data_IF_644376069874
#
_entry.id   IF_644376069874
#
_cell.length_a   1.000
_cell.length_b   1.000
_cell.length_c   1.000
_cell.angle_alpha   90.00
_cell.angle_beta   90.00
_cell.angle_gamma   90.00
#
_symmetry.space_group_name_H-M   'P 1'
#
loop_
_entity.id
_entity.type
_entity.pdbx_description
1 polymer ?
#
# COMPACT_ATOMS: atom_id res chain seq x y z
N UNK A 1 -30.63 38.08 18.01
CA UNK A 1 -29.39 37.96 17.19
C UNK A 1 -29.62 37.03 16.52
N UNK A 2 -29.45 37.04 15.45
CA UNK A 2 -29.21 35.71 14.24
C UNK A 2 -28.01 36.10 13.85
N UNK A 3 -27.19 34.88 14.24
CA UNK A 3 -25.54 34.69 14.10
C UNK A 3 -25.12 34.68 12.21
N UNK A 4 -25.04 35.45 11.48
CA UNK A 4 -24.58 35.39 10.47
C UNK A 4 -23.74 33.92 10.06
N UNK A 5 -24.43 33.07 9.34
CA UNK A 5 -23.69 31.82 8.53
C UNK A 5 -22.95 32.49 7.99
N UNK A 6 -21.87 32.52 8.43
CA UNK A 6 -20.35 32.71 6.87
C UNK A 6 -20.85 31.79 5.97
N UNK A 7 -21.41 32.05 4.46
CA UNK A 7 -21.66 31.87 3.57
C UNK A 7 -20.26 31.47 2.84
N UNK A 8 -19.50 30.53 3.23
CA UNK A 8 -17.92 29.88 2.65
C UNK A 8 -18.72 30.16 0.97
N UNK A 9 -18.54 30.76 0.23
CA UNK A 9 -18.53 30.48 -1.01
C UNK A 9 -17.89 29.37 -1.96
N UNK A 10 -18.94 28.33 -2.22
CA UNK A 10 -18.29 26.90 -2.29
C UNK A 10 -17.28 26.85 -3.42
N UNK A 11 -16.00 26.35 -3.08
CA UNK A 11 -15.02 26.38 -3.74
C UNK A 11 -15.12 25.37 -4.51
N UNK A 12 -14.72 25.62 -5.91
CA UNK A 12 -15.09 24.63 -7.23
C UNK A 12 -13.47 23.84 -7.10
N UNK A 13 -13.69 22.66 -7.23
CA UNK A 13 -12.18 21.92 -7.79
C UNK A 13 -13.20 20.61 -9.12
N UNK A 14 -11.95 20.89 -9.51
CA UNK A 14 -11.73 20.78 -10.95
C UNK A 14 -11.70 19.21 -11.23
N UNK A 15 -12.28 18.09 -11.36
CA UNK A 15 -11.72 16.74 -11.16
C UNK A 15 -12.76 15.78 -11.77
N UNK A 16 -12.44 14.50 -11.95
CA UNK A 16 -11.02 13.66 -11.95
C UNK A 16 -10.01 14.13 -12.89
N UNK A 17 -8.56 14.39 -13.02
CA UNK A 17 -7.52 14.39 -14.08
C UNK A 17 -6.71 13.45 -13.84
N UNK A 18 -6.23 13.36 -14.59
CA UNK A 18 -5.22 11.58 -14.63
C UNK A 18 -4.10 13.03 -14.01
N UNK A 19 -3.36 12.32 -12.93
CA UNK A 19 -2.13 12.36 -12.48
C UNK A 19 -0.81 12.35 -13.18
N UNK A 20 0.12 13.51 -13.68
CA UNK A 20 1.00 13.85 -14.25
C UNK A 20 2.56 13.34 -13.41
N UNK A 21 3.47 13.01 -13.46
CA UNK A 21 4.94 12.62 -12.77
C UNK A 21 5.10 14.39 -12.23
N UNK A 22 4.59 15.18 -13.39
CA UNK A 22 5.47 17.08 -12.55
C UNK A 22 4.62 17.10 -11.54
N UNK A 23 3.26 16.38 -11.07
CA UNK A 23 2.42 16.63 -10.19
C UNK A 23 2.74 16.53 -9.16
N UNK A 24 4.02 15.66 -9.26
CA UNK A 24 4.14 15.02 -7.69
C UNK A 24 4.82 15.77 -6.28
N UNK A 25 5.22 17.45 -6.69
CA UNK A 25 5.71 18.45 -5.56
C UNK A 25 4.40 18.81 -4.91
N UNK A 26 3.31 18.94 -5.91
CA UNK A 26 1.90 18.86 -5.38
C UNK A 26 1.21 18.44 -4.92
N UNK A 27 1.48 16.90 -5.03
CA UNK A 27 0.95 15.46 -4.79
C UNK A 27 1.94 15.49 -3.02
N UNK A 28 2.60 15.65 -2.85
CA UNK A 28 3.45 15.94 -1.47
C UNK A 28 3.26 16.76 -0.23
N UNK A 29 2.34 18.20 -1.31
CA UNK A 29 2.51 19.10 -0.38
C UNK A 29 0.94 18.75 0.04
N UNK A 30 0.11 17.95 -0.38
CA UNK A 30 -1.07 18.05 0.03
C UNK A 30 -1.34 16.79 1.28
N UNK A 31 -0.71 15.80 0.45
CA UNK A 31 -0.22 14.48 1.18
C UNK A 31 0.16 15.40 2.58
N UNK A 32 1.45 15.51 2.87
CA UNK A 32 2.43 16.16 3.90
C UNK A 32 0.89 17.16 5.16
N UNK A 33 0.36 18.30 4.23
CA UNK A 33 -0.38 19.24 4.78
C UNK A 33 -1.71 18.45 5.35
N UNK A 34 -2.57 17.56 4.71
CA UNK A 34 -3.49 17.17 5.02
C UNK A 34 -3.71 15.75 6.44
N UNK A 35 -2.23 14.88 6.05
CA UNK A 35 -2.04 13.91 7.27
C UNK A 35 -1.16 14.95 8.42
N UNK A 36 -0.82 15.37 8.11
CA UNK A 36 -0.47 16.63 9.51
C UNK A 36 -1.21 17.15 10.12
N UNK A 37 -2.63 17.81 9.25
CA UNK A 37 -3.64 18.06 10.28
C UNK A 37 -4.53 16.99 10.50
N UNK A 38 -4.56 16.06 9.76
CA UNK A 38 -5.16 14.68 10.83
C UNK A 38 -4.48 14.37 12.05
N UNK A 39 -3.08 14.23 11.95
CA UNK A 39 -2.38 14.04 13.38
C UNK A 39 -2.62 14.28 14.12
N UNK A 40 -2.54 16.21 13.71
CA UNK A 40 -2.82 17.20 14.64
C UNK A 40 -4.56 17.06 15.69
N UNK A 41 -5.19 16.50 14.56
CA UNK A 41 -6.46 15.91 15.67
C UNK A 41 -6.86 14.86 16.05
N UNK A 42 -6.26 14.26 16.13
CA UNK A 42 -5.73 13.07 16.91
C UNK A 42 -4.86 13.26 18.35
N UNK A 43 -4.40 14.19 18.42
CA UNK A 43 -3.99 14.40 19.44
C UNK A 43 -2.42 14.02 19.43
N UNK A 44 -1.44 13.94 18.27
CA UNK A 44 -0.08 13.89 18.08
C UNK A 44 0.32 15.94 17.54
N UNK A 45 0.18 16.35 18.31
CA UNK A 45 0.59 18.01 18.09
C UNK A 45 2.17 17.75 18.00
N UNK A 46 2.64 18.99 17.15
CA UNK A 46 3.88 19.25 16.80
C UNK A 46 4.28 18.20 15.56
N UNK A 47 3.69 16.88 15.22
CA UNK A 47 3.96 15.69 14.09
C UNK A 47 3.95 16.53 12.71
N UNK A 48 5.32 16.98 12.09
CA UNK A 48 5.08 17.15 10.82
C UNK A 48 5.11 16.08 10.16
N UNK A 49 3.96 15.57 9.34
CA UNK A 49 4.12 14.17 8.10
C UNK A 49 5.28 15.04 6.89
N UNK A 50 6.16 13.81 6.71
CA UNK A 50 7.02 14.36 5.61
C UNK A 50 7.07 14.35 4.65
N UNK A 51 7.68 15.21 3.65
CA UNK A 51 7.46 14.53 1.79
C UNK A 51 8.05 13.36 1.67
N UNK A 52 7.01 12.21 0.76
CA UNK A 52 7.17 11.12 0.62
C UNK A 52 8.65 11.22 -0.52
N UNK A 53 9.09 10.53 -0.43
CA UNK A 53 10.39 10.19 -2.16
C UNK A 53 9.59 10.53 -3.16
N UNK A 54 9.96 10.93 -4.06
CA UNK A 54 9.62 10.93 -5.21
C UNK A 54 9.37 9.70 -6.50
N UNK A 55 10.40 8.96 -6.20
CA UNK A 55 10.57 7.96 -6.60
C UNK A 55 8.77 6.57 -5.82
N UNK A 56 8.61 7.10 -4.96
CA UNK A 56 7.81 6.22 -4.35
C UNK A 56 6.38 6.76 -5.30
N UNK A 57 6.50 7.83 -4.92
CA UNK A 57 4.76 8.36 -6.02
C UNK A 57 5.15 8.33 -7.40
N UNK A 58 6.09 8.11 -7.88
CA UNK A 58 6.30 7.22 -9.29
C UNK A 58 5.76 6.61 -9.57
N UNK A 59 6.26 5.10 -8.52
CA UNK A 59 5.40 4.24 -8.37
C UNK A 59 4.07 3.91 -8.46
N UNK A 60 3.72 4.61 -7.24
CA UNK A 60 2.57 4.90 -7.18
C UNK A 60 1.61 5.35 -8.36
N UNK A 61 2.09 6.12 -9.15
CA UNK A 61 1.11 6.72 -10.44
C UNK A 61 1.62 5.72 -11.35
N UNK A 62 2.39 5.34 -11.92
CA UNK A 62 2.49 4.28 -12.83
C UNK A 62 1.71 2.71 -12.60
N UNK A 63 1.56 2.25 -11.39
CA UNK A 63 0.92 1.49 -10.98
C UNK A 63 -0.49 1.46 -10.70
N UNK A 64 -0.81 2.61 -10.62
CA UNK A 64 -2.49 3.53 -10.67
C UNK A 64 -2.45 3.13 -12.26
N UNK A 65 -1.66 3.93 -12.90
CA UNK A 65 -2.26 4.05 -14.13
C UNK A 65 -3.78 5.32 -14.19
N UNK A 66 -4.64 4.89 -14.94
CA UNK A 66 -5.72 6.07 -15.12
C UNK A 66 -6.30 6.10 -13.29
N UNK A 67 -5.95 5.29 -12.98
CA UNK A 67 -6.45 5.49 -10.74
C UNK A 67 -6.01 6.15 -10.42
N UNK A 68 -4.95 7.07 -10.77
CA UNK A 68 -3.94 8.13 -10.67
C UNK A 68 -4.65 9.47 -10.65
N UNK A 69 -5.67 9.84 -10.14
CA UNK A 69 -6.18 10.48 -10.06
C UNK A 69 -6.33 12.36 -9.39
N UNK A 70 -6.25 13.14 -9.66
CA UNK A 70 -6.25 14.86 -9.08
C UNK A 70 -7.30 15.50 -9.43
N UNK A 71 -7.81 16.09 -8.40
CA UNK A 71 -8.52 17.71 -8.58
C UNK A 71 -8.15 18.79 -8.29
N UNK A 72 -8.30 20.05 -8.98
CA UNK A 72 -7.66 21.51 -9.12
C UNK A 72 -8.41 22.03 -8.93
N UNK A 73 -7.69 23.30 -8.01
CA UNK A 73 -8.60 24.64 -7.60
C UNK A 73 -8.56 25.74 -8.83
N UNK A 74 -9.23 26.56 -8.90
CA UNK A 74 -9.41 27.62 -9.96
C UNK A 74 -7.77 28.25 -10.39
N UNK A 75 -6.74 28.22 -9.40
CA UNK A 75 -5.64 28.60 -9.67
C UNK A 75 -4.68 27.41 -10.41
N UNK A 76 -4.86 26.55 -10.94
CA UNK A 76 -4.40 24.77 -11.10
C UNK A 76 -3.91 24.34 -10.08
N UNK A 77 -3.62 24.71 -9.13
CA UNK A 77 -3.19 24.17 -7.81
C UNK A 77 -4.02 22.77 -7.38
N UNK A 78 -2.97 21.75 -7.24
CA UNK A 78 -3.57 21.01 -6.74
C UNK A 78 -4.40 20.66 -5.24
N UNK A 79 -5.45 20.07 -5.25
CA UNK A 79 -6.42 20.51 -4.04
C UNK A 79 -6.94 19.13 -3.44
N UNK A 80 -6.83 18.06 -3.98
CA UNK A 80 -7.46 16.83 -3.67
C UNK A 80 -6.92 15.58 -4.58
N UNK A 81 -6.19 14.52 -3.79
CA UNK A 81 -6.26 13.29 -4.90
C UNK A 81 -6.79 12.02 -4.33
N UNK A 82 -6.63 10.81 -5.01
CA UNK A 82 -6.97 9.62 -4.68
C UNK A 82 -5.63 8.64 -5.89
N UNK A 83 -5.37 7.94 -5.38
CA UNK A 83 -4.94 6.75 -5.75
C UNK A 83 -5.48 5.50 -5.73
N UNK A 84 -5.81 4.97 -6.76
CA UNK A 84 -7.02 4.00 -7.39
C UNK A 84 -5.81 2.73 -7.36
N UNK A 85 -5.71 1.16 -6.93
CA UNK A 85 -4.72 0.21 -7.42
C UNK A 85 -5.45 -0.41 -7.86
N UNK A 86 -4.49 -1.47 -8.62
CA UNK A 86 -5.36 -2.88 -9.10
C UNK A 86 -4.28 -4.09 -8.88
N UNK A 87 -4.29 -5.17 -8.44
CA UNK A 87 -3.73 -6.50 -9.00
C UNK A 87 -4.57 -7.44 -8.73
N UNK A 88 -5.04 -7.61 -9.81
CA UNK A 88 -5.77 -8.35 -10.79
C UNK A 88 -7.25 -8.02 -10.27
N UNK A 89 -7.83 -8.74 -9.64
CA UNK A 89 -8.95 -8.97 -8.68
C UNK A 89 -9.00 -7.85 -8.03
N UNK A 90 -7.98 -7.81 -7.07
CA UNK A 90 -7.78 -6.97 -5.30
C UNK A 90 -7.49 -5.68 -6.16
N UNK A 91 -8.67 -4.46 -5.69
CA UNK A 91 -8.41 -3.00 -5.67
C UNK A 91 -8.48 -2.71 -4.39
N UNK A 92 -7.82 -1.15 -3.89
CA UNK A 92 -7.65 -0.58 -3.06
C UNK A 92 -7.29 0.78 -3.46
N UNK A 93 -7.59 1.67 -2.64
CA UNK A 93 -7.14 3.28 -2.47
C UNK A 93 -6.41 3.40 -1.79
N UNK A 94 -5.26 4.39 -1.87
CA UNK A 94 -4.46 4.79 -1.20
C UNK A 94 -2.82 5.23 -1.84
N UNK A 95 -2.31 6.43 -1.46
CA UNK A 95 -2.86 7.07 -0.51
C UNK A 95 -4.02 8.57 -1.31
N UNK A 96 -4.92 8.93 -0.68
CA UNK A 96 -5.94 9.74 -0.84
C UNK A 96 -5.81 10.92 0.50
N UNK A 97 -6.19 12.44 0.08
CA UNK A 97 -6.12 13.56 0.50
C UNK A 97 -6.90 14.79 0.27
N UNK A 98 -7.06 15.34 0.75
CA UNK A 98 -8.19 16.69 0.57
C UNK A 98 -7.46 17.84 1.57
N UNK A 99 -7.07 18.61 1.10
CA UNK A 99 -6.31 19.83 1.37
C UNK A 99 -6.95 20.47 2.67
N UNK A 100 -6.84 20.82 3.79
CA UNK A 100 -7.49 21.20 5.12
C UNK A 100 -8.43 22.08 4.68
N UNK A 101 -8.00 23.64 4.00
CA UNK A 101 -9.06 24.48 3.33
C UNK A 101 -10.30 23.93 2.81
N UNK A 102 -10.06 23.02 1.88
CA UNK A 102 -11.02 22.15 0.93
C UNK A 102 -12.11 21.39 1.68
N UNK A 103 -11.58 20.65 3.02
CA UNK A 103 -12.20 20.02 3.42
C UNK A 103 -13.66 20.10 3.98
N UNK A 104 -14.82 19.34 4.01
CA UNK A 104 -16.09 19.76 4.89
C UNK A 104 -16.88 20.35 3.85
N UNK A 105 -16.49 20.59 2.24
CA UNK A 105 -16.74 20.51 1.39
C UNK A 105 -17.80 19.74 0.56
N UNK A 106 -17.75 18.52 0.45
CA UNK A 106 -17.97 17.15 0.28
C UNK A 106 -16.89 16.68 -0.98
N UNK A 107 -16.00 17.17 -1.23
CA UNK A 107 -14.82 17.00 -2.07
C UNK A 107 -14.39 15.48 -1.69
N UNK A 108 -14.18 15.17 -0.04
CA UNK A 108 -13.76 14.03 0.48
C UNK A 108 -14.61 12.97 -0.57
N UNK A 109 -15.65 13.04 -0.16
CA UNK A 109 -16.98 12.19 -0.89
C UNK A 109 -16.66 11.91 -2.27
N UNK A 110 -16.81 13.10 -3.45
CA UNK A 110 -16.54 12.66 -4.43
C UNK A 110 -15.10 11.92 -4.56
N UNK A 111 -13.96 12.39 -4.36
CA UNK A 111 -13.01 11.67 -4.44
C UNK A 111 -12.89 10.11 -4.05
N UNK A 112 -13.36 10.08 -3.49
CA UNK A 112 -13.84 8.28 -2.73
C UNK A 112 -14.52 7.49 -4.13
N UNK A 113 -15.82 8.25 -4.17
CA UNK A 113 -16.73 7.55 -5.16
C UNK A 113 -16.34 7.68 -6.67
N UNK A 114 -14.94 8.42 -6.90
CA UNK A 114 -14.16 8.08 -8.29
C UNK A 114 -13.61 7.31 -8.57
N UNK A 115 -12.64 6.73 -7.10
CA UNK A 115 -11.84 5.62 -6.54
C UNK A 115 -12.78 4.57 -6.67
N UNK A 116 -13.85 4.48 -6.21
CA UNK A 116 -14.78 2.63 -6.26
C UNK A 116 -15.59 3.01 -7.25
N UNK A 117 -16.05 3.95 -8.36
CA UNK A 117 -15.86 3.98 -9.65
C UNK A 117 -15.09 3.53 -10.82
N UNK A 118 -13.75 4.02 -10.30
CA UNK A 118 -12.56 3.73 -11.49
C UNK A 118 -12.98 1.89 -10.69
N UNK A 119 -12.67 1.23 -9.55
CA UNK A 119 -12.17 0.05 -9.38
C UNK A 119 -13.39 -0.69 -10.02
N UNK A 120 -14.50 -0.40 -10.39
CA UNK A 120 -15.58 -0.86 -10.20
C UNK A 120 -15.53 -1.30 -11.85
N UNK A 121 -15.01 -0.18 -12.41
CA UNK A 121 -15.27 -0.01 -14.22
C UNK A 121 -13.68 -1.29 -14.81
N UNK A 122 -13.73 -1.45 -13.32
CA UNK A 122 -11.51 -2.35 -13.75
C UNK A 122 -11.98 -3.66 -13.71
N UNK A 123 -13.20 -4.20 -13.00
CA UNK A 123 -13.67 -5.57 -12.76
C UNK A 123 -12.82 -6.02 -11.46
N UNK A 124 -12.90 -4.81 -10.52
CA UNK A 124 -12.24 -5.60 -9.11
C UNK A 124 -13.24 -6.56 -8.46
N UNK A 125 -12.96 -7.39 -7.76
CA UNK A 125 -13.84 -8.11 -6.49
C UNK A 125 -13.88 -7.49 -5.18
N UNK A 126 -12.75 -6.73 -5.09
CA UNK A 126 -12.46 -6.25 -3.77
C UNK A 126 -12.29 -4.82 -4.07
N UNK A 127 -12.93 -3.83 -3.55
CA UNK A 127 -12.76 -2.38 -3.43
C UNK A 127 -12.67 -2.31 -1.76
N UNK A 128 -11.14 -1.97 -1.17
CA UNK A 128 -10.96 -1.64 -0.12
C UNK A 128 -10.06 0.38 -0.34
N UNK A 129 -9.51 -0.03 1.52
CA UNK A 129 -8.82 0.46 1.78
C UNK A 129 -8.11 0.39 3.50
N UNK A 130 -7.08 1.19 3.52
CA UNK A 130 -6.42 0.99 5.06
C UNK A 130 -6.81 2.76 5.85
N UNK A 131 -7.04 2.70 6.85
CA UNK A 131 -7.24 4.28 7.35
C UNK A 131 -6.50 3.52 9.13
N UNK A 132 -6.34 4.64 9.83
CA UNK A 132 -5.79 4.55 11.04
C UNK A 132 -6.77 4.26 12.26
N UNK A 133 -6.83 3.28 12.91
CA UNK A 133 -8.01 2.51 13.82
C UNK A 133 -8.59 3.47 14.89
N UNK A 134 -7.52 4.50 15.44
CA UNK A 134 -7.87 5.91 16.27
C UNK A 134 -9.01 6.68 15.82
N UNK A 135 -8.59 7.10 14.12
CA UNK A 135 -9.29 8.02 13.40
C UNK A 135 -11.16 7.98 13.75
N UNK A 136 -11.57 7.67 14.23
CA UNK A 136 -13.06 7.75 14.29
C UNK A 136 -13.72 8.72 13.05
N UNK A 137 -13.07 9.97 13.31
CA UNK A 137 -13.60 10.46 11.77
C UNK A 137 -13.88 9.79 10.73
N UNK A 138 -12.57 9.38 10.59
CA UNK A 138 -12.01 8.59 8.93
C UNK A 138 -13.12 7.51 9.17
N UNK A 139 -13.72 6.55 9.92
CA UNK A 139 -14.15 5.21 9.94
C UNK A 139 -15.42 5.42 9.64
N UNK A 140 -16.20 6.57 10.49
CA UNK A 140 -17.60 7.10 10.37
C UNK A 140 -17.35 7.47 8.82
N UNK A 141 -16.64 8.46 8.51
CA UNK A 141 -16.76 8.87 6.86
C UNK A 141 -16.86 7.49 6.09
N UNK A 142 -16.14 6.76 5.73
CA UNK A 142 -16.15 5.60 4.89
C UNK A 142 -16.96 4.77 5.19
N UNK A 143 -17.51 4.46 6.12
CA UNK A 143 -18.87 3.85 6.60
C UNK A 143 -20.08 4.59 5.89
N UNK A 144 -19.89 5.35 6.25
CA UNK A 144 -21.01 6.96 5.63
C UNK A 144 -20.96 6.67 3.94
N UNK A 145 -20.03 5.73 3.14
CA UNK A 145 -19.74 5.72 1.99
C UNK A 145 -20.32 4.14 1.54
N UNK A 146 -20.53 3.52 2.31
CA UNK A 146 -20.85 1.72 2.33
C UNK A 146 -19.49 1.08 2.71
N UNK A 147 -18.27 1.22 3.32
CA UNK A 147 -17.40 0.65 3.62
C UNK A 147 -17.61 -0.30 4.93
N UNK A 148 -17.46 -1.36 4.97
CA UNK A 148 -17.37 -1.80 6.17
C UNK A 148 -16.22 -2.26 7.16
N UNK A 149 -15.67 -2.19 8.43
CA UNK A 149 -14.70 -2.07 8.87
C UNK A 149 -14.35 -4.18 9.08
N UNK A 150 -13.29 -4.16 8.45
CA UNK A 150 -12.67 -5.59 8.66
C UNK A 150 -11.72 -5.98 9.17
N UNK A 151 -10.41 -6.28 9.21
CA UNK A 151 -9.25 -6.87 9.72
C UNK A 151 -8.52 -5.59 10.78
N UNK A 152 -7.53 -6.08 11.30
CA UNK A 152 -6.18 -5.10 11.12
C UNK A 152 -5.47 -5.58 9.94
N UNK A 153 -4.52 -4.63 9.67
CA UNK A 153 -3.04 -4.67 9.29
C UNK A 153 -2.09 -4.46 10.26
N UNK A 154 -1.43 -5.46 10.49
CA UNK A 154 -0.11 -4.92 11.88
C UNK A 154 0.98 -4.60 11.33
N UNK A 155 1.44 -3.80 10.88
CA UNK A 155 2.88 -3.64 10.80
C UNK A 155 3.91 -3.79 11.75
N UNK A 156 4.82 -5.40 11.83
CA UNK A 156 5.59 -5.65 12.56
C UNK A 156 7.09 -5.26 12.16
N UNK A 157 8.34 -5.19 12.24
CA UNK A 157 9.96 -4.86 12.45
C UNK A 157 10.04 -6.27 12.51
N UNK A 158 11.37 -6.49 12.18
CA UNK A 158 12.62 -7.84 12.60
C UNK A 158 13.53 -6.98 11.98
N UNK A 159 14.89 -7.10 13.09
CA UNK A 159 15.92 -6.72 12.60
C UNK A 159 16.83 -7.32 11.72
N UNK A 160 17.18 -7.18 10.47
CA UNK A 160 17.97 -7.62 9.44
C UNK A 160 19.26 -8.46 10.75
N UNK A 161 19.09 -9.23 10.72
CA UNK A 161 20.24 -10.76 11.05
C UNK A 161 20.43 -11.31 10.10
N UNK A 162 22.03 -11.39 10.44
CA UNK A 162 22.52 -12.45 9.02
C UNK A 162 22.28 -13.74 9.73
N UNK A 163 21.69 -14.47 8.22
CA UNK A 163 22.10 -15.96 8.34
C UNK A 163 22.16 -16.45 6.70
N UNK A 164 22.77 -17.68 6.43
CA UNK A 164 23.07 -18.12 5.26
C UNK A 164 21.40 -18.62 4.79
N UNK A 165 20.40 -18.04 4.40
CA UNK A 165 19.16 -18.01 3.81
C UNK A 165 19.73 -17.39 2.32
N UNK A 166 20.19 -17.52 0.98
CA UNK A 166 20.13 -16.51 0.08
C UNK A 166 18.99 -17.48 -0.63
N UNK A 167 18.15 -16.39 -1.03
CA UNK A 167 16.86 -16.39 -1.99
C UNK A 167 17.55 -16.30 -3.31
N UNK A 168 17.24 -16.44 -4.35
CA UNK A 168 16.96 -15.74 -6.04
C UNK A 168 15.97 -14.27 -6.24
N UNK A 169 17.08 -13.59 -6.67
CA UNK A 169 16.55 -12.37 -6.87
C UNK A 169 16.02 -12.07 -8.04
N UNK A 170 14.71 -11.23 -8.31
CA UNK A 170 14.04 -11.42 -9.68
C UNK A 170 15.01 -10.03 -10.71
N UNK A 171 15.18 -9.79 -9.90
CA UNK A 171 16.51 -8.18 -10.46
C UNK A 171 17.52 -8.84 -11.12
N UNK A 172 18.17 -9.90 -11.11
CA UNK A 172 19.16 -10.55 -10.82
C UNK A 172 19.19 -11.43 -12.09
N UNK A 173 17.96 -12.33 -12.63
CA UNK A 173 17.51 -13.19 -13.34
C UNK A 173 17.88 -12.48 -15.43
N UNK A 174 18.02 -13.07 -15.86
CA UNK A 174 18.04 -12.97 -17.27
C UNK A 174 16.63 -12.92 -17.42
N UNK A 175 16.35 -12.01 -18.94
CA UNK A 175 15.37 -11.54 -19.46
C UNK A 175 13.79 -12.62 -19.63
N UNK A 176 14.60 -13.54 -20.45
CA UNK A 176 13.68 -15.04 -20.35
C UNK A 176 13.09 -15.42 -18.73
N UNK A 177 14.15 -15.81 -18.14
CA UNK A 177 14.25 -16.44 -16.93
C UNK A 177 13.41 -15.55 -15.82
N UNK A 178 13.21 -14.25 -15.91
CA UNK A 178 11.86 -13.37 -15.95
C UNK A 178 11.04 -13.40 -15.97
N UNK A 179 10.24 -13.91 -17.54
CA UNK A 179 9.08 -13.80 -18.07
C UNK A 179 8.38 -15.17 -17.24
N UNK A 180 9.34 -16.10 -16.98
CA UNK A 180 9.18 -17.33 -16.65
C UNK A 180 8.72 -17.53 -15.01
N UNK A 181 9.59 -16.47 -14.37
CA UNK A 181 9.28 -16.11 -12.77
C UNK A 181 8.23 -15.33 -12.32
N UNK A 182 7.73 -14.47 -13.70
CA UNK A 182 6.38 -14.15 -13.19
C UNK A 182 5.30 -14.72 -13.72
N UNK A 183 5.30 -15.68 -14.62
CA UNK A 183 4.36 -17.36 -14.85
C UNK A 183 4.25 -17.81 -13.60
N UNK A 184 5.21 -17.77 -12.65
CA UNK A 184 5.05 -18.91 -11.64
C UNK A 184 4.88 -18.17 -10.27
N UNK A 185 5.02 -17.23 -10.37
CA UNK A 185 4.89 -16.04 -8.95
C UNK A 185 3.09 -15.66 -9.10
N UNK A 186 2.64 -15.50 -10.44
CA UNK A 186 1.09 -15.63 -10.71
C UNK A 186 0.52 -16.61 -10.60
N UNK A 187 0.90 -17.89 -10.82
CA UNK A 187 0.22 -19.37 -10.69
C UNK A 187 0.00 -19.44 -9.28
N UNK A 188 1.55 -18.70 -8.87
CA UNK A 188 1.55 -19.82 -7.14
C UNK A 188 0.29 -18.30 -6.34
N UNK A 189 0.12 -17.13 -6.67
CA UNK A 189 -0.66 -16.41 -6.08
C UNK A 189 -2.66 -16.70 -6.55
N UNK A 190 -2.60 -17.17 -7.54
CA UNK A 190 -3.61 -17.63 -8.18
C UNK A 190 -4.16 -19.19 -7.46
N UNK A 191 -3.34 -19.82 -7.00
CA UNK A 191 -3.44 -21.54 -6.83
C UNK A 191 -3.84 -20.60 -5.25
N UNK A 192 -3.57 -19.39 -4.46
CA UNK A 192 -4.14 -19.48 -3.18
C UNK A 192 -5.49 -18.69 -2.90
N UNK A 193 -5.37 -17.58 -4.16
CA UNK A 193 -6.61 -16.77 -4.32
C UNK A 193 -6.41 -16.12 -5.30
N UNK A 194 -7.88 -16.84 -6.32
CA UNK A 194 -8.25 -16.93 -7.68
C UNK A 194 -8.28 -15.56 -7.82
N UNK A 195 -7.91 -15.09 -8.86
CA UNK A 195 -7.78 -13.81 -9.52
C UNK A 195 -6.85 -12.57 -9.38
N UNK A 196 -5.92 -12.90 -8.06
CA UNK A 196 -5.02 -12.17 -7.60
C UNK A 196 -3.43 -12.37 -8.20
N UNK A 197 -3.05 -10.95 -8.84
CA UNK A 197 -2.14 -10.68 -9.74
C UNK A 197 -1.15 -9.50 -9.47
N UNK A 198 0.24 -9.64 -8.91
CA UNK A 198 1.40 -8.87 -8.93
C UNK A 198 2.49 -8.87 -9.52
N UNK A 199 2.25 -9.30 -11.10
CA UNK A 199 2.99 -8.81 -12.04
C UNK A 199 3.54 -7.83 -12.39
N UNK A 200 2.59 -7.23 -12.14
CA UNK A 200 2.67 -5.51 -12.66
C UNK A 200 3.62 -4.47 -11.49
N UNK A 201 3.66 -4.98 -10.39
CA UNK A 201 4.41 -4.75 -9.25
C UNK A 201 5.46 -4.82 -8.96
N UNK A 202 5.48 -6.08 -9.49
CA UNK A 202 6.79 -6.93 -9.80
C UNK A 202 8.16 -6.66 -10.73
N UNK A 203 7.23 -6.11 -11.82
CA UNK A 203 8.14 -5.69 -13.28
C UNK A 203 8.35 -4.22 -12.42
N UNK A 204 7.28 -3.32 -11.94
CA UNK A 204 7.43 -1.43 -11.90
C UNK A 204 8.69 -1.19 -10.94
N UNK A 205 8.72 -2.46 -9.85
CA UNK A 205 9.66 -2.38 -8.60
C UNK A 205 11.27 -3.00 -9.64
N UNK A 206 11.19 -3.53 -10.28
CA UNK A 206 12.59 -3.97 -10.90
C UNK A 206 12.83 -2.95 -11.69
N UNK A 207 11.89 -2.17 -12.98
CA UNK A 207 11.72 -1.37 -13.81
C UNK A 207 12.72 0.14 -13.10
N UNK A 208 12.02 0.43 -11.55
CA UNK A 208 12.22 1.94 -11.14
C UNK A 208 13.61 1.35 -10.20
N UNK A 209 14.02 0.27 -10.12
CA UNK A 209 14.91 0.07 -9.11
C UNK A 209 14.53 0.51 -7.71
N UNK A 210 13.33 0.44 -7.24
CA UNK A 210 12.90 0.34 -5.97
C UNK A 210 13.14 -0.65 -4.88
N UNK A 211 13.40 -1.61 -5.38
CA UNK A 211 13.79 -3.46 -4.36
C UNK A 211 14.30 -4.22 -5.08
N UNK A 212 13.33 -5.58 -4.92
CA UNK A 212 13.80 -6.84 -5.57
C UNK A 212 12.35 -7.86 -5.25
N UNK A 213 12.31 -8.79 -5.68
CA UNK A 213 11.35 -9.85 -5.34
C UNK A 213 12.18 -11.03 -4.79
N UNK A 214 12.12 -11.41 -4.41
CA UNK A 214 12.64 -12.96 -3.52
C UNK A 214 11.85 -13.70 -4.08
N UNK A 215 12.60 -14.96 -4.76
CA UNK A 215 12.04 -16.15 -4.92
C UNK A 215 12.87 -17.30 -4.28
N UNK A 216 11.68 -17.86 -3.63
CA UNK A 216 12.30 -19.09 -2.29
C UNK A 216 11.91 -20.20 -3.61
N UNK A 217 12.36 -21.31 -4.06
CA UNK A 217 12.37 -22.68 -4.55
C UNK A 217 12.35 -23.80 -3.97
N UNK A 218 12.05 -24.95 -3.81
CA UNK A 218 12.24 -26.36 -3.55
C UNK A 218 12.15 -27.33 -4.67
N UNK A 219 13.23 -28.08 -4.82
CA UNK A 219 12.97 -29.14 -5.79
C UNK A 219 12.72 -28.48 -7.37
N UNK A 220 13.72 -26.96 -7.03
CA UNK A 220 12.93 -26.45 -8.65
C UNK A 220 11.29 -25.47 -8.52
N UNK A 221 10.96 -25.76 -7.96
CA UNK A 221 9.68 -25.14 -7.83
C UNK A 221 9.80 -23.99 -7.12
N UNK A 222 8.72 -23.00 -7.45
CA UNK A 222 8.72 -21.82 -6.54
C UNK A 222 7.23 -22.19 -5.25
N UNK A 223 7.80 -22.31 -4.13
CA UNK A 223 7.37 -22.48 -3.14
C UNK A 223 6.68 -20.91 -2.11
N UNK A 224 7.28 -19.75 -2.60
CA UNK A 224 7.39 -18.73 -1.64
C UNK A 224 7.61 -17.42 -2.59
N UNK A 225 7.26 -15.93 -2.72
CA UNK A 225 7.69 -15.18 -2.64
C UNK A 225 7.54 -13.65 -2.32
N UNK A 226 8.15 -12.91 -2.32
CA UNK A 226 8.01 -11.64 -1.74
C UNK A 226 8.85 -10.33 -2.69
N UNK A 227 8.06 -9.53 -2.55
CA UNK A 227 8.39 -8.08 -3.37
C UNK A 227 8.40 -7.24 -2.41
N UNK A 228 9.37 -6.21 -2.43
CA UNK A 228 9.68 -5.62 -1.33
C UNK A 228 10.73 -4.71 -1.94
N UNK A 229 10.40 -2.99 -1.25
CA UNK A 229 11.12 -2.03 -1.27
C UNK A 229 11.95 -1.98 -0.32
N UNK A 230 13.25 -1.27 -1.01
CA UNK A 230 14.61 -0.79 0.51
C UNK A 230 14.79 0.46 -0.39
N UNK A 231 13.84 0.83 -1.51
CA UNK A 231 14.02 2.57 -1.49
C UNK A 231 13.57 3.11 -0.15
N UNK A 232 14.07 4.55 0.42
CA UNK A 232 13.65 4.73 1.93
C UNK A 232 11.70 5.53 0.99
N UNK A 233 11.13 5.31 1.91
CA UNK A 233 9.77 6.04 1.63
C UNK A 233 9.93 7.43 1.89
N UNK A 234 10.44 8.23 2.48
CA UNK A 234 10.52 9.26 3.25
C UNK A 234 11.45 10.20 2.17
N UNK A 235 11.51 11.43 1.51
CA UNK A 235 12.38 12.05 0.81
C UNK A 235 13.44 12.51 1.91
N UNK A 236 15.07 12.17 1.29
CA UNK A 236 16.14 12.64 2.23
C UNK A 236 16.39 11.92 2.91
N UNK A 237 15.77 10.44 3.15
CA UNK A 237 16.24 9.50 4.21
C UNK A 237 17.05 8.92 3.13
N UNK A 238 17.47 7.73 4.13
CA UNK A 238 18.53 6.76 4.11
C UNK A 238 17.71 5.70 3.85
N UNK A 239 18.30 4.35 3.63
CA UNK A 239 17.64 3.09 3.62
C UNK A 239 18.08 2.38 5.21
N UNK A 240 16.82 2.48 6.09
CA UNK A 240 16.70 1.92 6.82
C UNK A 240 15.76 0.91 6.63
N UNK A 241 15.12 0.81 6.27
CA UNK A 241 14.09 -0.59 6.34
C UNK A 241 13.64 -1.29 5.00
N UNK A 242 13.75 -2.09 5.10
CA UNK A 242 13.21 -3.28 3.54
C UNK A 242 11.60 -3.59 3.77
N UNK A 243 10.67 -2.85 3.17
CA UNK A 243 9.08 -3.45 2.71
C UNK A 243 8.80 -3.91 2.13
N UNK A 244 8.26 -5.08 3.07
CA UNK A 244 7.47 -6.04 2.55
C UNK A 244 6.52 -5.87 2.01
N UNK A 245 5.80 -5.33 0.38
CA UNK A 245 4.59 -4.83 -0.27
C UNK A 245 4.01 -6.21 -0.51
N UNK A 246 4.20 -7.73 -1.30
CA UNK A 246 3.40 -8.60 -1.16
C UNK A 246 3.98 -10.06 -0.93
N UNK A 247 3.46 -10.91 -0.80
CA UNK A 247 4.02 -11.88 0.31
C UNK A 247 3.15 -13.18 -0.26
N UNK A 248 3.67 -14.43 -1.28
CA UNK A 248 3.00 -15.47 -1.40
C UNK A 248 3.61 -16.74 -0.71
N UNK A 249 2.87 -17.37 -0.10
CA UNK A 249 3.89 -18.48 0.52
C UNK A 249 2.90 -19.64 0.56
N UNK A 250 3.36 -20.78 0.10
CA UNK A 250 2.41 -21.81 -0.16
C UNK A 250 1.97 -22.53 0.68
N UNK A 251 2.74 -22.88 1.66
CA UNK A 251 2.64 -23.58 3.18
C UNK A 251 3.02 -22.72 4.61
N UNK A 252 1.72 -22.53 5.26
CA UNK A 252 2.88 -21.67 6.79
C UNK A 252 3.92 -22.05 7.22
N UNK A 253 4.05 -23.57 7.01
CA UNK A 253 5.39 -24.13 7.49
C UNK A 253 6.74 -23.06 6.77
N UNK A 254 6.65 -23.32 5.48
CA UNK A 254 7.61 -22.33 4.84
C UNK A 254 7.82 -20.73 5.84
N UNK A 255 6.85 -20.31 5.91
CA UNK A 255 6.93 -19.01 5.84
C UNK A 255 8.06 -18.08 7.07
N UNK A 256 8.48 -18.51 8.26
CA UNK A 256 10.01 -18.29 8.70
C UNK A 256 10.73 -18.72 7.68
N UNK A 257 11.13 -19.82 6.93
CA UNK A 257 11.71 -19.41 6.14
C UNK A 257 12.27 -18.49 5.09
N UNK A 258 11.32 -18.26 4.33
CA UNK A 258 10.82 -17.04 3.64
C UNK A 258 11.28 -15.93 4.43
N UNK A 259 10.71 -15.35 5.69
CA UNK A 259 11.44 -14.20 6.17
C UNK A 259 12.78 -14.30 6.78
N UNK A 260 13.47 -15.71 7.33
CA UNK A 260 14.67 -15.47 7.06
C UNK A 260 15.45 -14.96 6.21
N UNK A 261 15.23 -15.73 4.38
CA UNK A 261 15.78 -14.98 3.20
C UNK A 261 15.68 -13.51 3.09
N UNK A 262 14.17 -13.07 3.85
CA UNK A 262 14.11 -11.57 3.89
C UNK A 262 15.08 -10.81 4.90
N UNK A 263 15.36 -11.45 5.73
CA UNK A 263 16.52 -11.09 6.97
C UNK A 263 17.68 -10.51 6.08
N UNK A 264 18.30 -11.57 5.52
CA UNK A 264 19.81 -11.97 4.80
C UNK A 264 19.62 -10.87 3.49
N UNK A 265 18.45 -10.61 2.94
CA UNK A 265 18.63 -9.85 1.77
C UNK A 265 18.37 -8.08 2.20
N UNK A 266 17.58 -7.99 3.16
CA UNK A 266 17.77 -7.09 3.79
C UNK A 266 19.29 -6.46 4.33
N UNK A 267 19.88 -7.08 5.16
CA UNK A 267 21.06 -7.07 5.66
C UNK A 267 22.40 -6.83 4.47
N UNK A 268 22.28 -7.49 3.41
CA UNK A 268 22.85 -7.19 2.05
C UNK A 268 22.70 -6.14 1.20
N UNK A 269 21.03 -5.74 1.73
CA UNK A 269 20.72 -4.32 0.68
C UNK A 269 21.20 -3.08 1.46
N UNK A 270 21.36 -3.17 2.62
CA UNK A 270 22.08 -2.29 3.16
C UNK A 270 21.16 -1.77 4.43
N UNK A 271 19.47 -2.44 4.55
CA UNK A 271 18.36 -1.77 5.39
C UNK A 271 19.06 -2.65 6.49
N UNK A 272 18.59 -2.30 7.98
CA UNK A 272 18.47 -2.44 9.50
C UNK A 272 17.06 -3.04 9.49
N UNK A 273 16.38 -3.04 9.24
CA UNK A 273 14.81 -4.04 9.63
C UNK A 273 14.33 -4.44 8.00
N UNK A 274 13.35 -5.16 8.57
CA UNK A 274 12.12 -5.87 7.69
C UNK A 274 11.00 -5.24 8.18
N UNK A 275 10.19 -4.88 7.50
CA UNK A 275 8.88 -3.99 8.09
C UNK A 275 7.79 -5.50 6.77
N UNK A 276 6.94 -6.12 7.86
CA UNK A 276 5.94 -7.08 7.84
C UNK A 276 4.73 -6.31 7.92
N UNK A 277 3.73 -6.29 6.92
CA UNK A 277 2.33 -5.61 6.79
C UNK A 277 1.27 -7.24 7.19
N UNK A 278 0.80 -7.60 8.42
CA UNK A 278 0.15 -8.91 8.43
C UNK A 278 -1.73 -8.39 9.35
N UNK A 279 -2.16 -9.08 7.96
CA UNK A 279 -3.54 -9.24 7.91
C UNK A 279 -3.92 -9.66 9.14
N UNK A 280 -5.24 -9.94 9.91
CA UNK A 280 -4.98 -10.17 11.11
C UNK A 280 -6.11 -11.52 11.13
N UNK A 281 -5.72 -11.83 10.16
CA UNK A 281 -6.43 -12.87 9.51
C UNK A 281 -5.71 -14.47 9.72
N UNK A 282 -4.16 -13.77 9.24
CA UNK A 282 -2.66 -14.31 9.09
C UNK A 282 -2.22 -14.73 10.66
N UNK A 283 -2.76 -15.72 11.47
CA UNK A 283 -2.62 -15.52 13.30
C UNK A 283 -1.01 -15.91 13.42
N UNK A 284 -1.28 -17.26 12.80
CA UNK A 284 0.31 -17.68 12.35
C UNK A 284 1.19 -16.94 11.71
N UNK A 285 1.27 -16.52 11.21
CA UNK A 285 1.92 -15.65 10.42
C UNK A 285 2.42 -14.65 11.63
N UNK A 286 1.48 -13.96 12.31
CA UNK A 286 1.42 -13.16 13.06
C UNK A 286 2.45 -13.85 14.25
N UNK A 287 1.83 -14.81 15.12
CA UNK A 287 2.33 -15.49 16.33
C UNK A 287 4.10 -16.09 15.85
N UNK A 288 4.52 -16.69 14.60
CA UNK A 288 5.83 -16.63 14.04
C UNK A 288 6.47 -15.35 14.03
N UNK A 289 5.86 -14.44 13.45
CA UNK A 289 6.99 -12.95 13.44
C UNK A 289 7.29 -12.59 14.75
N UNK A 290 6.83 -12.50 15.94
CA UNK A 290 6.83 -12.04 17.06
C UNK A 290 7.44 -12.81 17.48
N UNK A 291 7.42 -14.34 17.58
CA UNK A 291 8.52 -15.74 18.37
C UNK A 291 9.65 -15.23 17.57
N UNK A 292 10.05 -14.64 16.20
CA UNK A 292 11.56 -14.38 15.90
C UNK A 292 11.94 -13.15 16.26
N UNK A 293 10.90 -12.07 17.26
CA UNK A 293 11.54 -11.10 17.82
C UNK A 293 10.88 -10.00 17.28
N UNK A 294 9.81 -10.30 16.28
CA UNK A 294 9.14 -8.80 15.61
C UNK A 294 8.65 -8.22 16.85
N UNK A 295 8.92 -6.27 16.19
CA UNK A 295 8.14 -5.82 17.25
C UNK A 295 7.20 -4.97 16.84
N UNK A 296 6.11 -5.06 16.98
CA UNK A 296 4.65 -4.21 16.71
C UNK A 296 4.95 -3.03 16.62
N UNK A 297 4.86 -1.74 15.52
CA UNK A 297 5.41 -0.20 15.24
C UNK A 297 3.86 0.14 15.20
N UNK A 298 3.19 -0.36 14.16
CA UNK A 298 1.92 0.12 13.28
C UNK A 298 0.83 -0.78 13.36
N UNK A 299 -0.60 -0.23 13.32
CA UNK A 299 -1.91 -0.95 12.47
C UNK A 299 -2.41 0.00 11.90
N UNK A 300 -3.18 -0.14 10.84
CA UNK A 300 -3.89 0.51 10.21
C UNK A 300 -5.70 -0.42 10.65
N UNK A 301 -6.58 0.08 10.47
CA UNK A 301 -7.98 -0.62 9.64
C UNK A 301 -8.37 -1.10 8.69
N UNK A 302 -8.16 -2.18 8.16
CA UNK A 302 -9.04 -2.30 6.62
C UNK A 302 -10.62 -2.11 6.55
N UNK A 303 -10.83 -1.23 5.63
CA UNK A 303 -11.99 -1.55 5.46
C UNK A 303 -12.48 -2.22 4.38
N UNK A 304 -13.46 -2.60 3.72
CA UNK A 304 -14.05 -3.00 1.93
C UNK A 304 -15.49 -2.33 1.84
N UNK A 305 -15.59 -2.21 0.59
CA UNK A 305 -16.94 -1.83 0.22
C UNK A 305 -17.63 -3.02 0.13
N UNK A 306 -19.22 -3.01 0.89
CA UNK A 306 -20.12 -3.78 0.73
C UNK A 306 -20.47 -4.58 -0.55
N UNK A 307 -20.31 -5.39 -0.46
CA UNK A 307 -20.43 -6.64 -1.68
C UNK A 307 -19.26 -6.35 -2.49
N UNK A 308 -17.78 -6.21 -2.08
CA UNK A 308 -16.66 -6.41 -2.37
C UNK A 308 -15.94 -6.81 -1.32
N UNK A 309 -15.92 -7.84 -0.83
CA UNK A 309 -15.02 -8.62 0.54
C UNK A 309 -13.71 -8.85 -0.05
N UNK A 310 -12.67 -8.61 0.58
CA UNK A 310 -11.52 -9.26 0.83
C UNK A 310 -11.15 -10.61 1.01
N UNK A 311 -11.26 -11.42 0.31
CA UNK A 311 -11.23 -13.32 0.25
C UNK A 311 -9.90 -13.36 1.10
N UNK A 312 -9.98 -14.66 1.91
CA UNK A 312 -8.90 -14.90 2.22
C UNK A 312 -8.59 -15.93 1.87
N UNK A 313 -6.51 -16.39 1.73
CA UNK A 313 -6.12 -17.44 1.09
C UNK A 313 -6.43 -18.99 1.54
N UNK A 314 -6.98 -19.65 0.65
CA UNK A 314 -7.37 -21.20 1.29
C UNK A 314 -6.52 -22.36 1.85
N UNK A 315 -5.01 -21.76 1.70
CA UNK A 315 -4.38 -22.33 2.15
C UNK A 315 -2.85 -21.14 2.02
N UNK A 316 -1.37 -21.56 3.10
CA UNK A 316 -0.73 -20.91 3.19
C UNK A 316 -0.64 -19.32 3.39
N UNK A 317 -0.15 -18.52 3.10
CA UNK A 317 -0.25 -17.14 3.98
C UNK A 317 -0.04 -15.95 2.44
N UNK A 318 -1.10 -15.30 2.37
CA UNK A 318 -1.17 -13.93 1.13
C UNK A 318 -0.89 -12.98 1.51
N UNK A 319 0.10 -11.63 2.19
CA UNK A 319 0.19 -10.94 2.48
C UNK A 319 0.03 -10.01 1.53
N UNK A 320 -1.07 -8.99 1.21
CA UNK A 320 -1.01 -8.06 0.51
C UNK A 320 -0.95 -5.97 0.98
N UNK A 321 -0.51 -5.67 1.19
CA UNK A 321 -0.22 -4.27 1.42
C UNK A 321 -0.84 -3.72 0.91
N UNK A 322 -1.78 -2.41 1.41
CA UNK A 322 -2.42 -1.51 0.58
C UNK A 322 -1.81 -0.09 0.74
N UNK A 323 -0.60 0.14 1.14
CA UNK A 323 -0.04 1.35 1.15
C UNK A 323 1.00 1.35 0.17
N UNK A 324 1.72 2.31 -0.25
CA UNK A 324 2.63 2.62 -1.56
C UNK A 324 4.25 2.39 -0.63
#
# INVERSE_FOLDING_TARGET
>A
MATARDWKTARHADGPHPVRLSDIPGLNQVFSDAFTERYRRDGMVGVRVPFLNPAIWRYAIEDAGSGAMVWRGEREEIVAFNIAHRSGIEGWMGPLAVRPEWQSGGLGKEIVRAGIGWLADHATRVIGLETMPRTMDNIGFYSGLGFLPSRLTITLTLDATGGDAPAQLYGRLSARDKDDALAECLTLTQSMVAGYDYSREIMLTDALSLGDTLLVREAGRLVAFALCHTAPLVEGRTREELRVLKMAVSDPSRFEACCRALMDYARRSGTRRVAFRVQGAYVDAYARLVAMGGRVRWTDLRMTMAGYPEPQAERGVVLSNWEI
#
